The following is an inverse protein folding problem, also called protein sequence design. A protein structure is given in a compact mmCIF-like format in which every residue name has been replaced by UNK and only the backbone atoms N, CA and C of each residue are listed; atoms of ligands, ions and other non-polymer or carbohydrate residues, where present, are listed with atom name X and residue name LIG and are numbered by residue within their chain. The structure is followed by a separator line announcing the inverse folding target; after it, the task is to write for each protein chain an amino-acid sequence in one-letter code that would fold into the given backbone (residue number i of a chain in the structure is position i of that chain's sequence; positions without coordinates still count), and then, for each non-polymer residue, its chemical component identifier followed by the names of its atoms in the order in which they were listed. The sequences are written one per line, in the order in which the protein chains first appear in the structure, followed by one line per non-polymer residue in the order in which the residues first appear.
data_IF_698947948893
#
_entry.id   IF_698947948893
#
_cell.length_a   1.000
_cell.length_b   1.000
_cell.length_c   1.000
_cell.angle_alpha   90.00
_cell.angle_beta   90.00
_cell.angle_gamma   90.00
#
_symmetry.space_group_name_H-M   'P 1'
#
loop_
_entity.id
_entity.type
_entity.pdbx_description
1 polymer ?
#
# COMPACT_ATOMS: atom_id res chain seq x y z
N UNK A 1 -50.91 -34.93 35.93
CA UNK A 1 -49.84 -35.92 35.45
C UNK A 1 -49.92 -36.47 33.84
N UNK A 2 -49.55 -35.95 33.14
CA UNK A 2 -49.13 -35.74 31.80
C UNK A 2 -48.04 -35.59 31.20
N UNK A 3 -47.08 -36.89 30.79
CA UNK A 3 -45.94 -37.36 29.96
C UNK A 3 -46.16 -36.99 28.82
N UNK A 4 -44.82 -35.67 28.31
CA UNK A 4 -44.99 -35.35 26.95
C UNK A 4 -43.75 -36.22 26.47
N UNK A 5 -44.23 -37.54 26.04
CA UNK A 5 -43.01 -38.02 24.84
C UNK A 5 -42.68 -36.88 23.68
N UNK A 6 -41.96 -36.50 23.69
CA UNK A 6 -41.14 -35.66 22.37
C UNK A 6 -40.38 -37.08 21.24
N UNK A 7 -41.58 -37.07 20.62
CA UNK A 7 -40.70 -37.90 19.33
C UNK A 7 -39.31 -37.28 18.75
N UNK A 8 -38.53 -38.01 18.81
CA UNK A 8 -37.30 -37.57 18.20
C UNK A 8 -37.30 -38.18 16.70
N UNK A 9 -37.13 -36.85 16.06
CA UNK A 9 -36.97 -36.99 13.97
C UNK A 9 -36.15 -38.02 14.16
N UNK A 10 -36.05 -38.96 12.91
CA UNK A 10 -34.78 -39.90 12.35
C UNK A 10 -34.18 -39.18 11.63
N UNK A 11 -32.79 -38.80 11.36
CA UNK A 11 -32.22 -38.55 10.09
C UNK A 11 -32.59 -39.21 9.20
N UNK A 12 -32.60 -38.97 7.69
CA UNK A 12 -32.43 -39.63 6.83
C UNK A 12 -30.99 -40.02 6.33
N UNK A 13 -30.80 -41.39 5.96
CA UNK A 13 -29.73 -42.08 5.51
C UNK A 13 -29.03 -41.54 4.57
N UNK A 14 -27.62 -40.58 4.84
CA UNK A 14 -27.18 -40.10 3.51
C UNK A 14 -26.23 -41.00 2.60
N UNK A 15 -27.18 -40.88 1.51
CA UNK A 15 -26.56 -41.80 0.38
C UNK A 15 -25.48 -41.07 -0.25
N UNK A 16 -24.15 -41.88 -0.27
CA UNK A 16 -23.66 -41.52 -0.35
C UNK A 16 -23.05 -42.12 -2.34
N UNK A 17 -23.06 -41.19 -2.61
CA UNK A 17 -23.54 -41.14 -4.49
C UNK A 17 -21.46 -41.21 -4.93
N UNK A 18 -20.97 -42.21 -5.25
CA UNK A 18 -19.70 -42.70 -5.40
C UNK A 18 -19.57 -42.09 -7.00
N UNK A 19 -19.29 -40.71 -7.34
CA UNK A 19 -18.93 -40.07 -8.32
C UNK A 19 -17.47 -40.89 -9.11
N UNK A 20 -18.40 -41.58 -10.32
CA UNK A 20 -17.08 -42.54 -11.41
C UNK A 20 -15.96 -41.02 -11.65
N UNK A 21 -14.80 -41.99 -11.47
CA UNK A 21 -13.91 -40.84 -11.52
C UNK A 21 -13.74 -40.94 -13.75
N UNK A 22 -14.14 -39.99 -14.46
CA UNK A 22 -13.54 -40.27 -16.00
C UNK A 22 -12.21 -39.92 -15.76
N UNK A 23 -12.33 -41.21 -16.93
CA UNK A 23 -10.92 -41.52 -17.08
C UNK A 23 -11.00 -40.82 -18.47
N UNK A 24 -11.29 -39.64 -18.80
CA UNK A 24 -10.40 -38.70 -20.52
C UNK A 24 -8.73 -38.21 -20.30
N UNK A 25 -7.90 -38.63 -20.79
CA UNK A 25 -6.86 -38.12 -21.01
C UNK A 25 -6.70 -36.76 -22.28
N UNK A 26 -7.37 -36.16 -21.47
CA UNK A 26 -7.67 -35.06 -22.11
C UNK A 26 -6.23 -33.91 -21.69
N UNK A 27 -5.16 -33.90 -22.61
CA UNK A 27 -4.29 -32.69 -22.05
C UNK A 27 -4.62 -31.40 -21.98
N UNK A 28 -5.21 -31.34 -20.87
CA UNK A 28 -5.42 -29.77 -20.30
C UNK A 28 -4.40 -28.66 -20.80
N UNK A 29 -4.09 -28.42 -22.18
CA UNK A 29 -3.65 -27.14 -22.17
C UNK A 29 -3.85 -26.34 -21.14
N UNK A 30 -2.32 -26.09 -20.60
CA UNK A 30 -2.58 -25.15 -19.20
C UNK A 30 -2.57 -23.25 -20.03
N UNK A 31 -3.23 -22.80 -19.60
CA UNK A 31 -3.69 -21.37 -19.98
C UNK A 31 -2.55 -20.67 -19.80
N UNK A 32 -1.67 -19.85 -20.79
CA UNK A 32 -0.01 -19.63 -20.86
C UNK A 32 -0.67 -18.25 -19.83
N UNK A 33 -1.82 -17.84 -19.67
CA UNK A 33 -1.96 -16.83 -18.48
C UNK A 33 -2.93 -17.19 -17.08
N UNK A 34 -2.06 -18.43 -16.83
CA UNK A 34 -2.70 -18.93 -15.71
C UNK A 34 -0.94 -18.71 -14.52
N UNK A 35 0.05 -18.33 -14.40
CA UNK A 35 1.23 -17.62 -13.96
C UNK A 35 0.89 -15.89 -13.90
N UNK A 36 0.56 -15.38 -14.68
CA UNK A 36 0.10 -13.55 -14.48
C UNK A 36 -1.11 -13.20 -13.83
N UNK A 37 -2.34 -14.23 -13.66
CA UNK A 37 -3.19 -14.29 -12.61
C UNK A 37 -3.14 -14.82 -11.37
N UNK A 38 -2.12 -15.72 -10.81
CA UNK A 38 -1.54 -15.82 -10.00
C UNK A 38 -0.64 -14.78 -9.22
N UNK A 39 0.20 -14.45 -9.80
CA UNK A 39 1.01 -13.15 -9.88
C UNK A 39 0.24 -12.19 -9.33
N UNK A 40 -0.37 -11.53 -10.48
CA UNK A 40 -1.35 -10.91 -9.49
C UNK A 40 -1.98 -11.19 -8.46
N UNK A 41 -2.81 -11.73 -8.33
CA UNK A 41 -3.57 -12.35 -7.00
C UNK A 41 -2.72 -12.55 -5.66
N UNK A 42 -1.12 -12.73 -5.58
CA UNK A 42 -0.62 -12.89 -5.02
C UNK A 42 -0.21 -11.28 -4.01
N UNK A 43 -0.11 -10.60 -5.12
CA UNK A 43 0.30 -9.05 -5.13
C UNK A 43 -1.09 -8.39 -4.51
N UNK A 44 -2.22 -9.11 -4.75
CA UNK A 44 -3.43 -8.41 -3.91
C UNK A 44 -3.70 -9.09 -2.86
N UNK A 45 -2.93 -9.69 -2.48
CA UNK A 45 -2.91 -10.64 -1.32
C UNK A 45 -2.73 -9.88 0.16
N UNK A 46 -3.37 -10.16 1.42
CA UNK A 46 -3.30 -9.37 2.51
C UNK A 46 -2.19 -9.22 3.00
N UNK A 47 -1.08 -10.36 2.67
CA UNK A 47 0.08 -10.99 3.19
C UNK A 47 0.84 -9.35 1.95
N UNK A 48 0.87 -9.17 1.28
CA UNK A 48 1.57 -8.49 0.12
C UNK A 48 1.53 -6.85 0.74
N UNK A 49 0.79 -6.40 1.56
CA UNK A 49 0.04 -5.08 2.05
C UNK A 49 2.04 -4.43 2.14
N UNK A 50 2.62 -5.09 3.10
CA UNK A 50 4.20 -4.28 2.74
C UNK A 50 4.68 -3.83 1.92
N UNK A 51 4.71 -4.81 0.87
CA UNK A 51 4.99 -4.89 -0.48
C UNK A 51 4.04 -3.79 -1.65
N UNK A 52 3.09 -3.72 -1.12
CA UNK A 52 2.44 -2.58 -1.80
C UNK A 52 2.66 -1.26 -1.19
N UNK A 53 2.90 -1.34 -0.11
CA UNK A 53 3.37 -0.01 0.47
C UNK A 53 4.85 0.63 0.49
N UNK A 54 5.82 -0.32 -0.07
CA UNK A 54 6.70 -0.29 -0.45
C UNK A 54 6.88 0.14 -1.68
N UNK A 55 6.18 0.03 -3.06
CA UNK A 55 5.53 0.37 -4.22
C UNK A 55 5.50 1.37 -4.10
N UNK A 56 4.14 1.68 -3.62
CA UNK A 56 3.36 3.58 -3.44
C UNK A 56 4.37 4.63 -3.06
N UNK A 57 5.18 3.80 -1.91
CA UNK A 57 6.39 5.14 -1.05
C UNK A 57 7.36 5.30 -2.45
N UNK A 58 8.20 4.24 -2.75
CA UNK A 58 8.96 3.53 -4.52
C UNK A 58 8.72 5.14 -5.10
N UNK A 59 7.52 4.74 -5.68
CA UNK A 59 7.03 5.61 -7.09
C UNK A 59 6.47 7.41 -6.49
N UNK A 60 6.24 7.12 -4.93
CA UNK A 60 6.17 9.18 -4.76
C UNK A 60 7.17 9.55 -4.45
N UNK A 61 8.53 8.62 -4.14
CA UNK A 61 10.11 8.74 -4.23
C UNK A 61 10.45 9.28 -5.17
N UNK A 62 10.20 8.85 -6.11
CA UNK A 62 10.37 8.91 -7.83
C UNK A 62 9.56 10.02 -8.75
N UNK A 63 8.83 10.43 -8.14
CA UNK A 63 7.78 11.29 -8.68
C UNK A 63 8.59 12.62 -7.85
N UNK A 64 8.94 12.45 -6.50
CA UNK A 64 9.69 13.64 -6.10
C UNK A 64 10.79 14.34 -6.55
N UNK A 65 11.71 12.65 -7.03
CA UNK A 65 12.72 13.30 -7.58
C UNK A 65 12.74 13.74 -8.81
N UNK A 66 11.78 13.57 -9.50
CA UNK A 66 11.18 13.93 -11.03
C UNK A 66 10.68 15.30 -11.03
N UNK A 67 10.19 15.85 -10.34
CA UNK A 67 9.39 16.88 -9.71
C UNK A 67 10.28 18.27 -9.44
N UNK A 68 11.12 17.53 -8.92
CA UNK A 68 12.36 18.57 -8.07
C UNK A 68 13.64 18.69 -9.19
N UNK A 69 13.64 17.68 -10.01
CA UNK A 69 14.35 18.02 -11.23
C UNK A 69 13.88 18.88 -12.76
N UNK A 70 12.72 18.69 -12.50
CA UNK A 70 11.84 19.77 -13.36
C UNK A 70 11.64 21.09 -12.88
N UNK A 71 11.54 21.16 -11.91
CA UNK A 71 10.93 22.61 -11.38
C UNK A 71 12.90 23.66 -11.10
N UNK A 72 13.54 23.03 -11.10
CA UNK A 72 14.87 23.44 -11.00
C UNK A 72 15.44 23.39 -12.29
N UNK A 73 14.91 22.56 -13.59
CA UNK A 73 15.29 23.25 -15.12
C UNK A 73 14.42 24.31 -14.99
N UNK A 74 13.18 24.89 -14.42
CA UNK A 74 12.46 25.95 -14.72
C UNK A 74 12.76 26.74 -14.28
N UNK A 75 14.43 26.76 -13.00
CA UNK A 75 15.18 28.17 -12.81
C UNK A 75 14.57 28.20 -11.26
N UNK A 76 13.90 27.29 -10.45
CA UNK A 76 13.48 27.50 -9.04
C UNK A 76 14.41 27.01 -8.49
N UNK A 77 14.56 27.91 -7.53
CA UNK A 77 15.63 27.65 -6.14
C UNK A 77 15.19 26.13 -5.86
N UNK A 78 16.26 24.95 -5.45
CA UNK A 78 16.52 24.24 -5.34
C UNK A 78 15.51 23.62 -4.19
N UNK A 79 15.25 25.06 -2.88
CA UNK A 79 14.74 24.84 -1.45
C UNK A 79 13.95 24.76 -1.33
N UNK A 80 12.82 25.49 -1.96
CA UNK A 80 11.51 25.47 -2.83
C UNK A 80 10.96 24.80 -3.22
N UNK A 81 11.84 24.28 -4.42
CA UNK A 81 11.30 23.36 -5.49
C UNK A 81 10.82 21.94 -4.96
N UNK A 82 12.16 21.04 -3.75
CA UNK A 82 12.07 19.93 -3.11
C UNK A 82 10.57 20.30 -1.92
N UNK A 83 10.49 21.58 -1.45
CA UNK A 83 9.45 21.28 -0.54
C UNK A 83 7.99 21.36 -1.44
N UNK A 84 7.97 22.01 -2.81
CA UNK A 84 6.50 21.52 -3.89
C UNK A 84 6.56 20.12 -4.06
N UNK A 85 7.79 19.48 -4.20
CA UNK A 85 8.30 18.10 -4.70
C UNK A 85 7.44 16.97 -3.72
N UNK A 86 8.27 17.39 -2.27
CA UNK A 86 7.57 16.84 -1.60
C UNK A 86 6.44 16.87 -0.89
N UNK A 87 5.78 18.06 -0.99
CA UNK A 87 4.09 17.74 -1.04
C UNK A 87 3.62 17.56 -2.28
N UNK A 88 3.79 17.31 -3.30
CA UNK A 88 3.15 16.85 -4.13
C UNK A 88 3.29 15.38 -4.13
N UNK A 89 4.34 15.04 -3.85
CA UNK A 89 4.56 13.84 -3.70
C UNK A 89 3.64 12.97 -2.79
N UNK A 90 3.98 13.33 -1.54
CA UNK A 90 3.32 12.70 -0.37
C UNK A 90 1.44 13.04 -0.72
N UNK A 91 0.67 14.01 -1.29
CA UNK A 91 -0.72 13.65 -1.98
C UNK A 91 -0.74 12.25 -2.80
N UNK A 92 0.77 12.32 -3.74
CA UNK A 92 0.30 11.42 -4.93
C UNK A 92 0.18 9.78 -4.15
N UNK A 93 1.43 9.62 -2.61
CA UNK A 93 1.45 8.56 -1.93
C UNK A 93 0.08 7.96 -0.83
N UNK A 94 -0.56 9.30 -0.77
CA UNK A 94 -1.59 9.39 -0.29
C UNK A 94 -2.97 8.27 -1.05
N UNK A 95 -2.94 8.81 -2.25
CA UNK A 95 -4.02 8.56 -3.07
C UNK A 95 -3.36 7.13 -3.46
N UNK A 96 -2.49 6.73 -4.05
CA UNK A 96 -2.08 5.46 -4.12
C UNK A 96 -1.94 4.65 -2.91
N UNK A 97 -1.81 4.97 -1.68
CA UNK A 97 -2.26 3.76 -1.00
C UNK A 97 -3.90 3.66 -0.41
N UNK A 98 -4.41 4.77 -0.60
CA UNK A 98 -5.58 5.04 -0.42
C UNK A 98 -6.40 3.96 -1.86
N UNK A 99 -5.86 4.25 -2.64
CA UNK A 99 -6.59 3.69 -3.62
C UNK A 99 -6.35 2.22 -3.86
N UNK A 100 -4.96 1.67 -3.53
CA UNK A 100 -3.83 0.42 -3.97
C UNK A 100 -3.79 -0.25 -2.82
N UNK A 101 -2.90 0.68 -1.66
CA UNK A 101 -2.69 -0.45 -0.41
C UNK A 101 -4.06 -0.74 0.15
N UNK A 102 -4.72 0.16 0.64
CA UNK A 102 -5.59 0.16 1.91
C UNK A 102 -7.32 -0.15 0.76
N UNK A 103 -7.19 -0.56 -0.17
CA UNK A 103 -8.50 -0.72 -1.18
C UNK A 103 -9.62 -1.79 -0.41
N UNK A 104 -8.33 -2.75 0.21
CA UNK A 104 -9.81 -4.24 1.03
C UNK A 104 -10.37 -3.18 2.33
N UNK A 105 -10.05 -2.34 2.76
CA UNK A 105 -10.60 -1.45 3.83
C UNK A 105 -11.40 -0.42 3.54
N UNK A 106 -11.89 -0.16 2.01
CA UNK A 106 -12.88 1.21 2.17
C UNK A 106 -14.13 1.05 1.89
N UNK A 107 -14.71 1.48 2.93
CA UNK A 107 -16.70 1.28 3.38
C UNK A 107 -16.44 1.77 1.74
N UNK A 108 -17.96 0.70 1.27
CA UNK A 108 -18.79 0.48 0.36
C UNK A 108 -19.40 2.08 0.03
N UNK A 109 -19.72 2.97 0.68
CA UNK A 109 -19.70 4.43 0.63
C UNK A 109 -19.00 5.09 1.03
N UNK A 110 -17.87 5.43 -0.07
CA UNK A 110 -16.87 6.17 0.68
C UNK A 110 -17.70 7.86 0.98
N UNK A 111 -18.18 8.25 1.91
CA UNK A 111 -18.53 9.47 1.45
C UNK A 111 -17.51 10.93 2.24
N UNK A 112 -17.40 11.92 1.87
CA UNK A 112 -16.17 12.78 1.38
C UNK A 112 -15.74 12.60 2.86
N UNK A 113 -17.08 12.82 4.01
CA UNK A 113 -16.05 13.45 5.48
C UNK A 113 -14.94 11.89 5.82
N UNK A 114 -15.50 11.15 5.54
CA UNK A 114 -14.38 9.63 5.52
C UNK A 114 -13.05 9.79 4.90
N UNK A 115 -12.93 10.14 3.88
CA UNK A 115 -11.78 10.74 3.20
C UNK A 115 -11.40 11.51 3.95
N UNK A 116 -11.50 12.63 4.29
CA UNK A 116 -10.63 13.90 4.62
C UNK A 116 -10.11 13.72 6.22
N UNK A 117 -11.05 12.71 7.06
CA UNK A 117 -10.82 12.61 8.68
C UNK A 117 -9.17 11.38 7.71
N UNK A 118 -9.41 10.63 7.13
CA UNK A 118 -7.75 9.61 6.54
C UNK A 118 -6.73 10.45 6.29
N UNK A 119 -7.28 11.37 5.58
CA UNK A 119 -6.13 12.05 4.77
C UNK A 119 -5.43 13.03 5.97
N UNK A 120 -6.69 13.87 6.46
CA UNK A 120 -6.06 14.44 8.08
C UNK A 120 -4.63 13.73 8.84
N UNK A 121 -5.61 12.33 9.12
CA UNK A 121 -4.77 11.50 10.26
C UNK A 121 -3.66 11.19 9.28
N UNK A 122 -3.96 11.01 8.18
CA UNK A 122 -2.29 10.71 7.03
C UNK A 122 -1.15 11.57 6.64
N UNK A 123 -1.69 13.34 6.65
CA UNK A 123 -1.04 14.35 7.10
C UNK A 123 -0.07 14.32 8.45
N UNK A 124 -0.79 14.49 9.44
CA UNK A 124 -0.16 14.03 10.75
C UNK A 124 0.87 13.49 11.21
N UNK A 125 0.69 11.92 10.24
CA UNK A 125 1.51 10.51 10.73
C UNK A 125 3.09 10.72 9.77
N UNK A 126 2.78 11.73 9.14
CA UNK A 126 3.99 12.09 7.58
C UNK A 126 4.75 13.17 7.97
N UNK A 127 3.87 13.97 8.86
CA UNK A 127 4.70 15.59 9.16
C UNK A 127 5.94 15.37 10.25
N UNK A 128 6.13 14.53 10.72
CA UNK A 128 7.45 14.29 10.83
C UNK A 128 8.88 13.67 9.86
N UNK A 129 7.85 12.94 9.53
CA UNK A 129 9.24 12.80 8.07
C UNK A 129 9.58 13.60 7.04
N UNK A 130 8.25 14.27 7.19
CA UNK A 130 8.22 15.15 5.96
C UNK A 130 9.55 16.01 6.45
N UNK A 131 9.46 17.09 7.65
CA UNK A 131 10.44 17.72 8.26
C UNK A 131 11.36 17.23 8.42
N UNK A 132 11.96 15.83 8.51
CA UNK A 132 13.32 14.72 8.59
C UNK A 132 14.08 15.07 7.40
N UNK A 133 12.96 14.60 5.88
CA UNK A 133 13.31 15.02 4.82
C UNK A 133 14.04 16.20 4.48
N UNK A 134 13.79 17.41 4.68
CA UNK A 134 13.37 18.66 4.74
C UNK A 134 14.71 19.37 5.53
N UNK A 135 15.11 18.76 6.41
CA UNK A 135 16.05 19.25 7.11
C UNK A 135 17.50 18.29 6.66
N UNK A 136 17.28 16.77 6.09
CA UNK A 136 18.18 16.53 6.09
C UNK A 136 18.66 16.93 4.19
N UNK A 137 17.29 17.12 3.57
CA UNK A 137 18.11 17.96 2.28
C UNK A 137 18.58 19.14 2.00
N UNK A 138 18.21 20.39 3.13
CA UNK A 138 18.87 21.83 3.51
C UNK A 138 20.21 21.66 3.81
N UNK A 139 20.56 20.45 4.42
CA UNK A 139 22.44 20.06 4.69
C UNK A 139 22.86 19.61 3.92
N UNK A 140 22.34 18.29 3.33
CA UNK A 140 22.77 18.34 1.84
C UNK A 140 23.08 19.07 0.59
N UNK A 141 22.23 19.43 0.29
CA UNK A 141 22.10 20.58 -0.27
C UNK A 141 23.41 21.97 -0.25
N UNK A 142 23.77 22.03 1.11
CA UNK A 142 25.24 23.29 1.05
C UNK A 142 26.48 22.34 0.37
N UNK A 143 26.20 21.28 -0.16
CA UNK A 143 27.32 20.15 -0.59
C UNK A 143 27.50 19.00 -1.68
N UNK A 144 26.10 19.20 -1.96
CA UNK A 144 26.03 18.19 -3.01
C UNK A 144 24.78 18.50 -4.17
N UNK A 145 24.79 18.20 -5.53
CA UNK A 145 23.35 18.76 -6.32
C UNK A 145 22.28 18.26 -5.61
N UNK A 146 21.25 19.28 -6.06
CA UNK A 146 19.91 18.87 -5.41
C UNK A 146 19.04 17.38 -5.99
N UNK A 147 19.25 17.00 -6.70
CA UNK A 147 18.60 15.58 -6.59
C UNK A 147 19.11 14.30 -5.45
N UNK A 148 20.62 14.55 -5.31
CA UNK A 148 21.43 14.19 -4.46
C UNK A 148 21.15 13.89 -3.21
N UNK A 149 21.08 15.25 -2.96
CA UNK A 149 20.35 15.62 -1.36
C UNK A 149 18.99 15.15 -1.24
N UNK A 150 17.78 15.39 -2.12
CA UNK A 150 16.94 14.76 -1.89
C UNK A 150 16.87 13.62 -1.84
N UNK A 151 17.36 12.94 -2.42
CA UNK A 151 17.58 11.37 -2.85
C UNK A 151 18.01 10.70 -0.98
N UNK A 152 18.99 11.79 -0.45
CA UNK A 152 19.19 11.47 0.68
C UNK A 152 18.60 11.89 2.13
N UNK A 153 17.46 12.81 1.77
CA UNK A 153 16.20 13.66 2.62
C UNK A 153 15.30 12.39 2.56
N UNK A 154 14.99 11.59 0.97
CA UNK A 154 14.21 10.51 0.72
C UNK A 154 14.56 9.17 2.26
N UNK A 155 16.08 9.06 1.61
CA UNK A 155 16.36 7.47 2.55
C UNK A 155 16.42 7.92 4.23
N UNK A 156 16.42 9.15 4.29
CA UNK A 156 16.52 9.48 6.06
C UNK A 156 15.38 9.50 6.65
N UNK A 157 14.22 10.10 6.22
CA UNK A 157 12.65 9.63 5.86
C UNK A 157 12.25 8.44 6.08
N UNK A 158 12.25 7.40 5.04
CA UNK A 158 12.44 5.96 4.55
C UNK A 158 12.89 5.57 6.16
N UNK A 159 14.09 5.59 6.57
CA UNK A 159 14.30 5.15 7.52
C UNK A 159 14.00 5.22 8.94
N UNK A 160 13.75 6.62 9.22
CA UNK A 160 12.40 7.14 9.99
C UNK A 160 11.71 6.16 10.19
N UNK A 161 10.90 6.34 9.44
CA UNK A 161 9.62 5.15 9.21
C UNK A 161 10.03 3.99 9.72
N UNK A 162 11.07 3.01 9.09
CA UNK A 162 11.33 2.23 9.55
C UNK A 162 11.65 2.26 11.25
N UNK A 163 12.31 2.80 11.22
CA UNK A 163 12.44 2.63 12.71
C UNK A 163 11.69 3.16 13.90
N UNK A 164 10.85 3.97 13.38
CA UNK A 164 8.93 4.44 14.10
C UNK A 164 8.49 3.03 14.52
N UNK A 165 8.09 2.99 12.87
CA UNK A 165 7.29 1.46 12.65
C UNK A 165 7.57 0.07 13.85
N UNK A 166 9.07 -0.14 13.75
CA UNK A 166 9.67 -1.03 14.44
C UNK A 166 9.45 -1.12 15.97
N UNK A 167 9.64 0.21 16.38
CA UNK A 167 9.66 0.35 17.86
C UNK A 167 8.43 0.75 18.44
N UNK A 168 7.40 1.14 18.15
CA UNK A 168 6.59 1.60 18.25
C UNK A 168 5.27 1.08 17.92
N UNK A 169 5.01 0.43 16.63
CA UNK A 169 3.81 0.00 15.91
C UNK A 169 3.91 -1.94 16.00
N UNK A 170 4.82 -2.23 16.18
CA UNK A 170 4.72 -3.91 16.13
C UNK A 170 5.66 -4.70 17.53
N UNK A 171 5.69 -3.51 18.68
CA UNK A 171 6.01 -3.68 20.28
C UNK A 171 5.31 -4.86 20.55
#
# INVERSE_FOLDING_TARGET
MSSEHRGRAARPPQVWVRRGRPADGGERLRPLHAGTTRALRSVLSERARPLRFAVSGGLAGLLQLALLALLTQYGWNSIPANAVALLLSTQANFALSYLFTWRDRRPHAGTAPVVLVRWVAYQGSVAGTALLNMLVFMAARAVLPPLVASAAGLAAAASGNFVIGDRFVFR
#
